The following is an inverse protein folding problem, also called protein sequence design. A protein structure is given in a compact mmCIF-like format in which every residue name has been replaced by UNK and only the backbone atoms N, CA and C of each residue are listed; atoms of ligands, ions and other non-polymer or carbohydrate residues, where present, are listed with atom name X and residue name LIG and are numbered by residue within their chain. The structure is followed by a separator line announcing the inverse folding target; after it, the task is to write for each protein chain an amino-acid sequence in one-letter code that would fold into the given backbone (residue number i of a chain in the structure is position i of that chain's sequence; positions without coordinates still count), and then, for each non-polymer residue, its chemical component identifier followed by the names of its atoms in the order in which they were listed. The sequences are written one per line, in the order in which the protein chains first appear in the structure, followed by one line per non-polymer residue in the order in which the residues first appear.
data_IF_548724905655
#
_entry.id   IF_548724905655
#
_cell.length_a   1.000
_cell.length_b   1.000
_cell.length_c   1.000
_cell.angle_alpha   90.00
_cell.angle_beta   90.00
_cell.angle_gamma   90.00
#
_symmetry.space_group_name_H-M   'P 1'
#
loop_
_entity.id
_entity.type
_entity.pdbx_description
1 polymer ?
#
# COMPACT_ATOMS: atom_id res chain seq x y z
N UNK A 1 -13.82 15.75 5.91
CA UNK A 1 -13.86 15.00 6.62
C UNK A 1 -13.09 14.09 6.12
N UNK A 2 -12.10 13.48 7.09
CA UNK A 2 -11.37 12.58 6.61
C UNK A 2 -11.19 11.55 6.94
N UNK A 3 -11.21 10.48 5.55
CA UNK A 3 -11.90 9.10 5.80
C UNK A 3 -11.02 7.93 6.26
N UNK A 4 -9.83 8.91 7.22
CA UNK A 4 -8.83 7.93 7.99
C UNK A 4 -9.61 7.04 8.44
N UNK A 5 -9.26 5.28 8.71
CA UNK A 5 -10.17 4.51 9.54
C UNK A 5 -9.66 4.65 10.84
N UNK A 6 -8.73 5.51 11.10
CA UNK A 6 -9.02 5.55 12.49
C UNK A 6 -9.43 6.83 12.81
N UNK A 7 -10.17 7.67 12.47
CA UNK A 7 -10.16 8.73 13.07
C UNK A 7 -11.44 8.81 13.88
N UNK A 8 -12.45 8.19 14.03
CA UNK A 8 -13.43 7.76 15.20
C UNK A 8 -12.81 7.22 16.77
N UNK A 9 -11.38 6.55 16.44
CA UNK A 9 -10.69 6.42 17.79
C UNK A 9 -10.22 8.11 18.00
N UNK A 10 -9.75 8.44 17.17
CA UNK A 10 -8.98 9.36 17.68
C UNK A 10 -9.66 10.72 18.31
N UNK A 11 -11.28 10.45 18.62
CA UNK A 11 -11.81 11.48 18.96
C UNK A 11 -11.92 11.43 20.51
N UNK A 12 -11.58 9.61 21.04
CA UNK A 12 -11.84 9.15 22.19
C UNK A 12 -10.80 9.81 23.13
N UNK A 13 -11.04 10.84 23.86
CA UNK A 13 -9.56 11.46 24.74
C UNK A 13 -9.08 11.41 25.42
N UNK A 14 -9.31 10.20 26.29
CA UNK A 14 -8.17 9.24 27.23
C UNK A 14 -7.33 8.20 26.86
N UNK A 15 -7.26 7.71 25.04
CA UNK A 15 -6.77 7.26 24.20
C UNK A 15 -5.99 7.22 23.09
N UNK A 16 -6.45 8.77 23.22
CA UNK A 16 -5.73 9.14 21.73
C UNK A 16 -4.30 9.27 21.84
N UNK A 17 -3.92 9.11 22.89
CA UNK A 17 -1.86 8.63 22.51
C UNK A 17 -1.76 7.68 22.32
N UNK A 18 -2.48 6.48 22.71
CA UNK A 18 -2.28 4.94 22.86
C UNK A 18 -2.49 4.62 21.10
N UNK A 19 -3.82 5.08 20.96
CA UNK A 19 -4.60 4.64 19.59
C UNK A 19 -3.54 5.53 18.47
N UNK A 20 -3.52 6.82 18.53
CA UNK A 20 -2.36 7.31 17.63
C UNK A 20 -0.79 6.37 17.48
N UNK A 21 -0.13 5.78 18.64
CA UNK A 21 1.02 5.32 18.53
C UNK A 21 0.29 3.75 18.01
N UNK A 22 -0.84 2.85 18.09
CA UNK A 22 -1.11 2.13 17.43
C UNK A 22 -1.60 1.96 16.29
N UNK A 23 -1.81 2.88 15.70
CA UNK A 23 -2.01 3.26 14.16
C UNK A 23 -0.67 3.64 13.56
N UNK A 24 0.39 4.07 14.20
CA UNK A 24 1.71 4.30 13.80
C UNK A 24 2.27 2.80 13.61
N UNK A 25 2.29 2.12 15.11
CA UNK A 25 3.12 1.03 14.50
C UNK A 25 1.73 0.17 13.73
N UNK A 26 0.84 0.28 13.32
CA UNK A 26 0.38 -0.57 12.22
C UNK A 26 0.91 0.06 10.98
N UNK A 27 1.15 1.38 10.91
CA UNK A 27 1.48 1.74 9.12
C UNK A 27 3.09 1.33 9.00
N UNK A 28 3.42 1.72 10.53
CA UNK A 28 4.96 1.11 10.00
C UNK A 28 5.47 -0.31 9.47
N UNK A 29 4.42 -1.17 9.79
CA UNK A 29 4.08 -2.92 9.60
C UNK A 29 3.85 -2.75 8.48
N UNK A 30 2.53 -2.30 7.93
CA UNK A 30 2.64 -2.51 6.44
C UNK A 30 3.59 -1.52 5.96
N UNK A 31 4.10 -0.84 6.22
CA UNK A 31 5.15 0.03 5.15
C UNK A 31 6.30 -0.87 5.16
N UNK A 32 6.94 -1.47 5.72
CA UNK A 32 7.79 -2.44 6.18
C UNK A 32 7.85 -3.65 5.20
N UNK A 33 6.76 -4.27 5.30
CA UNK A 33 6.53 -5.34 3.91
C UNK A 33 6.37 -4.53 2.63
N UNK A 34 5.78 -3.19 2.12
CA UNK A 34 6.12 -2.67 0.86
C UNK A 34 7.62 -2.55 0.81
N UNK A 35 8.59 -2.13 1.84
CA UNK A 35 10.00 -1.95 1.32
C UNK A 35 10.28 -3.32 1.07
N UNK A 36 9.93 -4.50 1.19
CA UNK A 36 10.49 -5.74 1.11
C UNK A 36 10.16 -5.95 -0.55
N UNK A 37 9.42 -5.59 -1.14
CA UNK A 37 8.72 -5.74 -2.56
C UNK A 37 10.43 -5.45 -3.44
N UNK A 38 10.72 -6.03 -4.06
CA UNK A 38 12.36 -5.83 -5.12
C UNK A 38 11.53 -5.26 -6.33
N UNK A 39 12.81 -4.37 -6.97
CA UNK A 39 12.64 -3.54 -7.92
C UNK A 39 11.83 -4.39 -9.16
N UNK A 40 10.89 -4.14 -9.50
CA UNK A 40 10.81 -5.16 -10.74
C UNK A 40 9.32 -6.31 -10.41
N UNK A 41 9.07 -6.07 -9.57
CA UNK A 41 8.14 -6.70 -9.07
C UNK A 41 6.47 -5.68 -8.33
N UNK A 42 6.12 -6.29 -8.45
CA UNK A 42 4.29 -5.39 -7.89
C UNK A 42 4.10 -6.23 -6.87
N UNK A 43 2.91 -6.41 -5.82
CA UNK A 43 2.47 -6.91 -4.43
C UNK A 43 1.35 -6.22 -4.66
N UNK A 44 -0.24 -6.66 -4.52
CA UNK A 44 -1.63 -6.60 -4.20
C UNK A 44 -1.92 -5.62 -2.97
N UNK A 45 -2.63 -4.90 -2.41
CA UNK A 45 -2.95 -4.44 -1.44
C UNK A 45 -3.48 -5.24 -0.16
N UNK A 46 -3.89 -6.54 -1.38
CA UNK A 46 -4.70 -8.14 -0.39
C UNK A 46 -3.50 -8.47 0.11
N UNK A 47 -2.66 -8.68 -0.60
CA UNK A 47 -1.46 -9.56 -0.38
C UNK A 47 -0.76 -9.17 0.72
N UNK A 48 -0.50 -7.58 0.60
CA UNK A 48 -0.10 -6.84 1.72
C UNK A 48 -0.71 -7.36 3.50
N UNK A 49 -1.61 -7.08 2.98
CA UNK A 49 -3.35 -7.48 4.12
C UNK A 49 -2.77 -8.89 5.37
N UNK A 50 -2.73 -9.86 3.81
CA UNK A 50 -2.25 -10.96 4.42
C UNK A 50 -1.27 -11.31 5.37
N UNK A 51 -0.13 -10.65 4.74
CA UNK A 51 1.40 -10.54 4.81
C UNK A 51 1.03 -10.38 6.85
N UNK A 52 0.07 -9.35 7.19
CA UNK A 52 0.55 -8.95 8.24
C UNK A 52 -1.00 -9.14 8.68
N UNK A 53 -1.31 -10.38 8.65
CA UNK A 53 -2.56 -11.12 9.49
C UNK A 53 -3.88 -10.44 9.33
N UNK A 54 -3.94 -9.52 8.42
CA UNK A 54 -5.02 -8.91 8.05
C UNK A 54 -5.87 -9.21 6.60
N UNK A 55 -6.12 -10.16 6.30
CA UNK A 55 -6.65 -10.83 5.20
C UNK A 55 -7.58 -10.35 4.13
N UNK A 56 -8.36 -9.50 5.33
CA UNK A 56 -9.94 -9.28 4.62
C UNK A 56 -9.89 -7.35 4.58
N UNK A 57 -8.78 -6.75 4.39
CA UNK A 57 -8.39 -5.35 5.18
C UNK A 57 -7.52 -4.97 4.10
N UNK A 58 -7.78 -4.99 2.68
CA UNK A 58 -6.74 -4.25 1.93
C UNK A 58 -7.41 -2.82 1.66
N UNK A 59 -8.20 -2.58 2.47
CA UNK A 59 -8.47 -1.09 2.43
C UNK A 59 -7.76 0.11 3.27
N UNK A 60 -7.17 -0.76 4.92
CA UNK A 60 -6.59 -0.61 5.23
C UNK A 60 -4.89 -0.07 4.71
N UNK A 61 -4.57 -0.96 3.93
CA UNK A 61 -3.33 -0.78 3.25
C UNK A 61 -3.37 0.54 2.46
N UNK A 62 -4.30 0.21 1.85
CA UNK A 62 -4.22 1.52 0.77
C UNK A 62 -4.48 2.86 1.23
N UNK A 63 -5.43 2.71 2.37
CA UNK A 63 -5.34 3.86 3.12
C UNK A 63 -4.13 4.40 4.10
N UNK A 64 -3.08 3.49 4.51
CA UNK A 64 -1.68 3.87 4.98
C UNK A 64 -0.49 4.36 3.47
N UNK A 65 -0.69 3.66 2.87
CA UNK A 65 -0.08 4.02 1.60
C UNK A 65 -0.22 5.37 1.24
N UNK A 66 -1.46 5.69 1.11
CA UNK A 66 -1.94 7.33 0.36
C UNK A 66 -1.71 8.31 1.84
N UNK A 67 -0.77 7.98 2.71
CA UNK A 67 -0.20 8.91 3.36
C UNK A 67 1.15 8.31 4.26
N UNK A 68 1.63 7.50 3.25
CA UNK A 68 2.92 6.78 3.81
C UNK A 68 3.87 8.14 4.01
N UNK A 69 4.18 9.08 3.13
CA UNK A 69 5.33 10.82 3.12
C UNK A 69 5.02 10.73 4.55
N UNK A 70 4.15 10.49 5.30
CA UNK A 70 4.07 11.33 6.63
C UNK A 70 5.14 10.41 7.65
N UNK A 71 5.46 8.88 7.08
CA UNK A 71 6.26 7.86 7.61
C UNK A 71 7.61 7.84 7.10
N UNK A 72 7.87 8.21 5.84
CA UNK A 72 9.09 8.46 5.16
C UNK A 72 9.11 8.26 3.51
N UNK A 73 9.81 7.89 2.61
CA UNK A 73 9.96 6.99 1.60
C UNK A 73 9.91 5.61 1.57
N UNK A 74 8.95 5.13 0.83
CA UNK A 74 8.77 3.79 0.43
C UNK A 74 8.45 3.82 -1.22
N UNK A 75 8.59 2.28 -1.74
CA UNK A 75 8.11 2.33 -2.53
C UNK A 75 6.95 1.76 -2.85
N UNK A 76 6.01 2.80 -2.61
CA UNK A 76 4.35 2.53 -2.76
C UNK A 76 3.74 2.19 -4.07
N UNK A 77 4.41 2.52 -4.73
CA UNK A 77 4.71 2.37 -6.07
C UNK A 77 4.28 1.04 -7.32
N UNK A 78 5.18 0.50 -5.90
CA UNK A 78 5.10 -1.44 -6.26
C UNK A 78 3.92 -2.41 -5.85
N UNK A 79 3.01 -1.63 -5.26
CA UNK A 79 1.41 -2.12 -5.17
C UNK A 79 0.89 -1.29 -5.68
N UNK A 80 -0.22 -2.41 -5.87
CA UNK A 80 -1.17 -2.26 -7.06
C UNK A 80 -2.73 -3.23 -6.54
N UNK A 81 -3.77 -2.90 -7.95
CA UNK A 81 -4.85 -3.78 -7.08
C UNK A 81 -5.43 -5.22 -7.49
N UNK A 82 -5.84 -5.85 -6.88
CA UNK A 82 -6.14 -7.20 -6.96
C UNK A 82 -6.08 -7.92 -8.56
N UNK A 83 -6.13 -6.48 -9.84
CA UNK A 83 -6.44 -6.87 -11.07
C UNK A 83 -5.17 -6.87 -11.50
N UNK A 84 -4.48 -6.11 -10.95
CA UNK A 84 -2.87 -5.08 -11.18
C UNK A 84 -2.86 -3.84 -12.01
N UNK A 85 -4.10 -3.43 -11.47
CA UNK A 85 -4.06 -2.00 -11.40
C UNK A 85 -3.48 -1.16 -11.22
N UNK A 86 -3.03 0.34 -11.56
CA UNK A 86 -2.37 0.99 -10.99
C UNK A 86 -3.40 2.34 -10.54
N UNK A 87 -2.68 2.84 -9.54
CA UNK A 87 -4.04 3.61 -8.59
C UNK A 87 -4.17 5.17 -9.57
N UNK A 88 -5.75 5.35 -9.78
CA UNK A 88 -6.29 6.12 -10.99
C UNK A 88 -5.47 7.54 -9.92
N UNK A 89 -5.39 8.40 -11.50
CA UNK A 89 -4.76 9.40 -11.02
C UNK A 89 -3.24 10.31 -10.83
N UNK A 90 -2.55 8.94 -10.53
CA UNK A 90 -0.99 8.37 -10.01
C UNK A 90 -0.62 8.18 -11.13
N UNK A 91 -0.29 9.23 -12.65
CA UNK A 91 0.11 9.13 -13.68
C UNK A 91 2.05 8.94 -13.64
N UNK A 92 2.66 9.13 -12.53
CA UNK A 92 3.81 8.62 -12.21
C UNK A 92 4.14 7.12 -11.97
N UNK A 93 3.31 6.52 -11.60
CA UNK A 93 3.05 5.23 -10.95
C UNK A 93 3.73 4.33 -12.02
N UNK A 94 3.10 4.44 -13.22
CA UNK A 94 3.16 3.46 -14.37
C UNK A 94 4.95 3.73 -14.91
N UNK A 95 5.70 5.02 -15.10
CA UNK A 95 6.96 5.45 -15.45
C UNK A 95 7.38 4.63 -14.36
N UNK A 96 7.29 4.66 -13.17
CA UNK A 96 7.81 4.09 -11.92
C UNK A 96 8.35 2.81 -12.47
N UNK A 97 7.49 2.31 -12.33
CA UNK A 97 7.46 0.55 -12.53
C UNK A 97 8.14 0.40 -13.81
N UNK A 98 7.47 1.46 -14.89
CA UNK A 98 8.63 0.61 -16.49
C UNK A 98 10.05 0.92 -16.03
N UNK A 99 10.46 1.90 -15.49
CA UNK A 99 11.85 2.32 -15.41
C UNK A 99 12.40 0.95 -14.21
N UNK A 100 12.08 0.32 -13.84
CA UNK A 100 12.33 -0.73 -13.22
C UNK A 100 11.89 -2.27 -13.36
N UNK A 101 11.25 -2.24 -14.63
CA UNK A 101 11.45 -3.93 -15.24
C UNK A 101 9.73 -4.27 -15.56
N UNK A 102 9.34 -3.22 -15.58
CA UNK A 102 7.85 -3.98 -14.67
C UNK A 102 6.91 -4.22 -15.94
N UNK A 103 6.37 -5.11 -16.52
CA UNK A 103 5.61 -4.89 -17.90
C UNK A 103 4.62 -5.32 -17.34
N UNK A 104 3.39 -4.40 -18.66
CA UNK A 104 1.88 -4.25 -18.53
C UNK A 104 1.43 -4.66 -19.53
N UNK A 105 0.37 -5.43 -19.50
CA UNK A 105 -0.65 -6.05 -20.80
C UNK A 105 -1.54 -4.79 -20.95
N UNK A 106 -1.37 -3.80 -20.33
CA UNK A 106 -2.62 -2.84 -21.07
C UNK A 106 -1.95 -1.53 -20.56
N UNK A 107 -2.77 0.01 -21.09
CA UNK A 107 -2.67 0.92 -20.47
C UNK A 107 -2.12 1.16 -18.44
N UNK A 108 -3.11 0.52 -17.80
CA UNK A 108 -3.58 0.35 -16.56
C UNK A 108 -2.86 -0.81 -15.90
N UNK A 109 -2.89 -1.42 -16.93
CA UNK A 109 -2.61 -2.94 -16.04
C UNK A 109 -1.43 -3.81 -15.90
N UNK A 110 -0.76 -4.25 -15.01
CA UNK A 110 0.43 -4.58 -14.80
C UNK A 110 0.29 -6.30 -14.76
N UNK A 111 1.43 -6.52 -15.64
CA UNK A 111 1.19 -8.57 -16.47
C UNK A 111 1.47 -8.90 -14.76
N UNK A 112 0.74 -9.44 -14.01
CA UNK A 112 0.24 -9.60 -13.02
C UNK A 112 1.05 -11.45 -12.87
N UNK A 113 1.11 -12.01 -14.02
CA UNK A 113 1.77 -13.47 -14.33
C UNK A 113 3.09 -12.98 -14.44
N UNK A 114 3.89 -11.87 -15.22
CA UNK A 114 5.31 -12.15 -14.84
C UNK A 114 5.79 -10.98 -14.02
N UNK A 115 4.96 -10.20 -13.17
CA UNK A 115 5.75 -9.49 -12.06
C UNK A 115 4.76 -9.28 -10.60
N UNK A 116 4.57 -10.57 -10.42
CA UNK A 116 3.64 -10.98 -9.14
C UNK A 116 4.92 -10.92 -8.15
N UNK A 117 5.11 -10.53 -7.21
CA UNK A 117 6.06 -10.90 -5.98
C UNK A 117 6.03 -11.66 -5.51
N UNK A 118 4.54 -11.88 -5.32
CA UNK A 118 5.04 -13.69 -4.15
C UNK A 118 3.58 -14.52 -5.50
N UNK A 119 3.83 -14.41 -6.26
CA UNK A 119 3.16 -15.60 -7.43
C UNK A 119 1.65 -15.11 -7.40
#
# INVERSE_FOLDING_TARGET
MIDDPFSDLLKTNKRKDNISKLNDDLAYEILSVVEEIPAGRVATYGQIAKLIGREKNSRLVAGVLSHAENYGKFPCHRVVNHKGRTAPGWREQRSLLEAEGVSFRDENHVDMKACSWLG
#
